data_IF_519868620992
#
_entry.id   IF_519868620992
#
_cell.length_a   1.000
_cell.length_b   1.000
_cell.length_c   1.000
_cell.angle_alpha   90.00
_cell.angle_beta   90.00
_cell.angle_gamma   90.00
#
_symmetry.space_group_name_H-M   'P 1'
#
loop_
_entity.id
_entity.type
_entity.pdbx_description
1 polymer ?
#
# COMPACT_ATOMS: atom_id res chain seq x y z
N UNK A 1 -3.04 -13.05 71.16
CA UNK A 1 -3.59 -11.68 71.60
C UNK A 1 -4.34 -11.17 70.21
N UNK A 2 -5.81 -10.73 69.88
CA UNK A 2 -6.23 -10.23 68.74
C UNK A 2 -5.28 -9.14 68.53
N UNK A 3 -6.05 -9.02 67.45
CA UNK A 3 -6.26 -7.47 66.57
C UNK A 3 -6.72 -7.99 65.14
N UNK A 4 -8.13 -7.85 65.60
CA UNK A 4 -9.23 -8.11 63.76
C UNK A 4 -9.29 -6.44 63.41
N UNK A 5 -9.09 -6.18 61.97
CA UNK A 5 -9.59 -4.92 61.72
C UNK A 5 -10.05 -5.37 60.13
N UNK A 6 -11.38 -5.39 60.07
CA UNK A 6 -12.06 -6.10 58.56
C UNK A 6 -11.98 -4.85 57.93
N UNK A 7 -12.16 -5.16 56.43
CA UNK A 7 -12.83 -4.40 55.33
C UNK A 7 -12.74 -5.45 53.94
N UNK A 8 -13.79 -5.45 54.06
CA UNK A 8 -14.15 -6.15 52.98
C UNK A 8 -14.16 -5.42 51.34
N UNK A 9 -13.44 -5.54 50.15
CA UNK A 9 -14.15 -5.08 48.93
C UNK A 9 -13.71 -6.60 47.92
N UNK A 10 -14.24 -7.14 47.47
CA UNK A 10 -14.70 -7.48 46.09
C UNK A 10 -14.48 -6.93 44.90
N UNK A 11 -13.60 -6.08 43.93
CA UNK A 11 -13.76 -5.90 42.72
C UNK A 11 -12.82 -6.56 41.77
N UNK A 12 -12.56 -7.53 41.09
CA UNK A 12 -13.52 -7.45 39.71
C UNK A 12 -13.01 -6.71 39.24
N UNK A 13 -12.19 -6.87 37.83
CA UNK A 13 -12.35 -5.61 36.79
C UNK A 13 -11.19 -4.55 37.15
N UNK A 14 -10.68 -4.97 35.43
CA UNK A 14 -9.81 -3.81 34.60
C UNK A 14 -8.73 -3.37 34.86
N UNK A 15 -7.44 -3.80 33.86
CA UNK A 15 -6.61 -3.32 32.98
C UNK A 15 -6.61 -4.23 31.60
N UNK A 16 -7.37 -3.41 30.98
CA UNK A 16 -7.60 -3.72 29.93
C UNK A 16 -8.09 -3.09 29.01
N UNK A 17 -7.16 -1.84 28.17
CA UNK A 17 -7.11 -0.70 27.63
C UNK A 17 -6.00 -0.08 27.61
N UNK A 18 -5.09 -0.49 26.59
CA UNK A 18 -3.99 -0.12 26.08
C UNK A 18 -3.93 0.26 24.39
N UNK A 19 -4.53 -0.92 23.93
CA UNK A 19 -4.33 -1.39 22.32
C UNK A 19 -5.05 -0.32 21.62
N UNK A 20 -6.07 0.73 21.62
CA UNK A 20 -7.18 1.33 21.09
C UNK A 20 -6.30 2.62 20.20
N UNK A 21 -5.02 3.27 20.95
CA UNK A 21 -4.60 4.43 20.36
C UNK A 21 -3.43 4.01 19.22
N UNK A 22 -2.92 2.93 19.56
CA UNK A 22 -1.42 2.68 18.23
C UNK A 22 -2.48 2.59 16.93
N UNK A 23 -3.91 1.69 17.29
CA UNK A 23 -4.32 0.82 16.29
C UNK A 23 -4.83 2.76 15.63
N UNK A 24 -5.68 3.66 16.21
CA UNK A 24 -5.87 4.64 15.46
C UNK A 24 -4.81 5.29 14.76
N UNK A 25 -3.93 5.71 15.16
CA UNK A 25 -2.84 6.55 14.60
C UNK A 25 -1.99 5.87 13.61
N UNK A 26 -1.44 4.35 14.06
CA UNK A 26 -1.58 3.88 12.67
C UNK A 26 -1.95 4.05 11.19
N UNK A 27 -3.42 3.57 11.33
CA UNK A 27 -4.23 3.92 10.23
C UNK A 27 -4.53 5.33 9.97
N UNK A 28 -4.26 6.14 10.60
CA UNK A 28 -4.82 7.81 10.38
C UNK A 28 -3.22 7.89 9.24
N UNK A 29 -2.05 7.33 9.72
CA UNK A 29 -0.99 7.62 8.71
C UNK A 29 -0.86 6.65 7.60
N UNK A 30 -1.22 5.73 7.77
CA UNK A 30 -1.26 4.93 6.21
C UNK A 30 -2.38 5.61 5.57
N UNK A 31 -3.72 6.02 5.84
CA UNK A 31 -4.54 6.62 5.12
C UNK A 31 -3.85 7.50 4.44
N UNK A 32 -3.40 8.32 5.00
CA UNK A 32 -2.38 9.46 4.84
C UNK A 32 -1.42 9.27 3.24
N UNK A 33 -0.71 8.25 3.64
CA UNK A 33 0.17 7.60 2.51
C UNK A 33 -0.22 6.88 1.33
N UNK A 34 -1.26 6.38 1.70
CA UNK A 34 -2.08 6.31 0.31
C UNK A 34 -2.84 7.31 -0.40
N UNK A 35 -3.31 8.28 -0.12
CA UNK A 35 -3.80 9.87 -0.27
C UNK A 35 -2.27 10.35 -0.94
N UNK A 36 -1.43 10.54 -0.39
CA UNK A 36 -0.04 10.87 -1.22
C UNK A 36 0.41 10.10 -2.50
N UNK A 37 0.28 8.87 -2.46
CA UNK A 37 0.37 7.96 -3.26
C UNK A 37 -0.43 7.91 -4.64
N UNK A 38 -1.56 8.26 -4.54
CA UNK A 38 -2.90 8.78 -5.72
C UNK A 38 -2.70 9.60 -6.08
N UNK A 39 -2.33 11.06 -5.27
CA UNK A 39 -1.73 12.29 -5.99
C UNK A 39 -0.64 12.07 -6.72
N UNK A 40 0.71 11.45 -6.25
CA UNK A 40 1.65 11.28 -7.13
C UNK A 40 1.19 10.64 -8.48
N UNK A 41 0.41 9.32 -8.29
CA UNK A 41 0.26 8.88 -9.62
C UNK A 41 -0.83 9.56 -10.26
N UNK A 42 -1.59 10.46 -10.16
CA UNK A 42 -2.51 11.91 -10.75
C UNK A 42 -1.24 12.42 -11.43
N UNK A 43 -0.75 13.39 -10.57
CA UNK A 43 0.10 13.83 -11.01
C UNK A 43 1.62 13.26 -12.15
N UNK A 44 1.92 12.14 -12.20
CA UNK A 44 2.70 11.46 -13.39
C UNK A 44 1.74 11.28 -14.53
N UNK A 45 0.37 10.76 -14.42
CA UNK A 45 -0.41 10.69 -15.55
C UNK A 45 -0.57 12.20 -16.35
N UNK A 46 -0.99 13.34 -15.54
CA UNK A 46 -0.65 14.80 -15.74
C UNK A 46 0.61 14.99 -16.94
N UNK A 47 1.40 14.47 -16.72
CA UNK A 47 3.16 14.66 -17.21
C UNK A 47 3.01 13.95 -18.86
N UNK A 48 2.88 12.60 -18.44
CA UNK A 48 2.77 12.33 -19.49
C UNK A 48 1.67 12.24 -21.00
N UNK A 49 0.52 12.62 -20.51
CA UNK A 49 -0.34 12.93 -21.99
C UNK A 49 0.42 14.43 -22.51
N UNK A 50 0.95 15.25 -21.87
CA UNK A 50 1.88 15.91 -22.63
C UNK A 50 3.16 15.38 -23.63
N UNK A 51 3.37 14.06 -23.80
CA UNK A 51 4.43 13.08 -24.00
C UNK A 51 4.62 12.35 -25.22
N UNK A 52 3.50 12.54 -26.00
CA UNK A 52 3.37 11.53 -27.55
C UNK A 52 2.34 10.26 -26.64
N UNK A 53 2.80 9.28 -28.28
CA UNK A 53 1.38 8.99 -29.15
C UNK A 53 1.05 7.22 -29.21
N UNK A 54 -0.21 7.47 -30.00
CA UNK A 54 -0.57 6.14 -30.67
C UNK A 54 -0.43 4.55 -30.13
N UNK A 55 -0.86 4.28 -28.84
CA UNK A 55 -1.39 2.87 -28.67
C UNK A 55 -3.53 3.41 -28.62
N UNK A 56 -3.88 2.02 -28.97
CA UNK A 56 -5.87 2.20 -28.67
C UNK A 56 -5.87 2.70 -26.85
N UNK A 57 -6.16 3.38 -26.17
CA UNK A 57 -6.73 3.48 -25.04
C UNK A 57 -7.14 2.10 -24.57
N UNK A 58 -8.05 1.50 -25.38
CA UNK A 58 -8.90 0.06 -25.45
C UNK A 58 -7.93 -0.86 -25.27
N UNK A 59 -6.88 -0.83 -25.74
CA UNK A 59 -5.55 -2.29 -25.69
C UNK A 59 -5.10 -2.55 -23.90
N UNK A 60 -4.90 -0.93 -24.05
CA UNK A 60 -3.88 -1.10 -22.88
C UNK A 60 -4.99 -1.32 -21.50
N UNK A 61 -6.30 -0.69 -21.42
CA UNK A 61 -7.12 -1.19 -20.58
C UNK A 61 -7.09 -2.02 -19.99
N UNK A 62 -7.69 -3.16 -21.21
CA UNK A 62 -7.67 -4.80 -21.33
C UNK A 62 -6.45 -5.60 -20.42
N UNK A 63 -4.98 -4.77 -20.67
CA UNK A 63 -4.10 -5.64 -20.11
C UNK A 63 -3.78 -5.42 -18.81
N UNK A 64 -4.16 -4.04 -18.29
CA UNK A 64 -3.86 -3.48 -17.14
C UNK A 64 -4.90 -4.58 -16.27
N UNK A 65 -6.00 -4.55 -16.52
CA UNK A 65 -7.48 -5.12 -16.47
C UNK A 65 -6.85 -6.77 -15.70
N UNK A 66 -6.09 -7.43 -16.87
CA UNK A 66 -5.93 -8.31 -16.80
C UNK A 66 -4.90 -9.08 -15.86
N UNK A 67 -4.16 -8.19 -15.80
CA UNK A 67 -2.93 -8.44 -14.90
C UNK A 67 -3.09 -8.08 -13.64
N UNK A 68 -4.14 -7.52 -13.04
CA UNK A 68 -4.91 -6.74 -11.95
C UNK A 68 -5.57 -7.79 -11.09
N UNK A 69 -6.37 -8.39 -12.61
CA UNK A 69 -7.21 -9.92 -11.75
C UNK A 69 -6.35 -10.77 -11.06
N UNK A 70 -5.16 -11.17 -11.93
CA UNK A 70 -4.04 -12.04 -11.47
C UNK A 70 -3.67 -11.84 -10.07
N UNK A 71 -3.27 -10.70 -9.46
CA UNK A 71 -3.18 -9.75 -8.49
C UNK A 71 -4.12 -10.05 -7.57
N UNK A 72 -5.82 -10.47 -7.39
CA UNK A 72 -6.76 -10.18 -7.33
C UNK A 72 -6.36 -11.53 -6.36
N UNK A 73 -6.53 -12.72 -7.44
CA UNK A 73 -6.25 -14.51 -7.30
C UNK A 73 -5.35 -14.82 -6.49
N UNK A 74 -4.01 -13.86 -6.76
CA UNK A 74 -2.73 -14.10 -5.44
C UNK A 74 -3.39 -13.57 -3.87
N UNK A 75 -3.43 -12.32 -4.07
CA UNK A 75 -4.55 -11.65 -3.13
C UNK A 75 -5.64 -13.02 -2.10
N UNK A 76 -6.50 -13.28 -3.39
CA UNK A 76 -7.43 -14.78 -2.25
C UNK A 76 -6.69 -15.37 -1.64
N UNK A 77 -5.88 -15.95 -2.84
CA UNK A 77 -4.81 -17.14 -2.46
C UNK A 77 -3.53 -16.75 -1.01
N UNK A 78 -3.67 -15.85 -0.32
CA UNK A 78 -3.15 -15.28 0.39
C UNK A 78 -1.54 -15.23 0.09
N UNK A 79 -1.33 -14.80 -1.31
CA UNK A 79 -0.13 -14.52 -1.56
C UNK A 79 0.80 -13.03 -1.64
N UNK A 80 0.09 -12.23 -0.92
CA UNK A 80 0.26 -11.07 -1.03
C UNK A 80 1.91 -10.67 -0.94
N UNK A 81 2.71 -11.18 -0.39
CA UNK A 81 4.14 -10.99 -0.34
C UNK A 81 4.34 -10.81 -1.50
N UNK A 82 4.24 -12.16 -2.34
CA UNK A 82 4.30 -12.78 -3.62
C UNK A 82 4.12 -11.33 -4.62
N UNK A 83 2.84 -11.16 -4.80
CA UNK A 83 1.92 -10.54 -5.92
C UNK A 83 3.15 -9.46 -5.71
N UNK A 84 2.96 -8.59 -4.24
CA UNK A 84 3.80 -7.39 -4.45
C UNK A 84 5.52 -7.45 -4.96
N UNK A 85 5.98 -8.72 -4.98
CA UNK A 85 7.66 -8.80 -5.21
C UNK A 85 7.45 -8.89 -6.91
N UNK A 86 6.21 -9.61 -7.91
CA UNK A 86 6.35 -9.90 -8.55
C UNK A 86 5.76 -8.46 -9.39
N UNK A 87 4.91 -7.35 -8.91
CA UNK A 87 4.64 -6.36 -9.23
C UNK A 87 5.77 -5.49 -9.00
N UNK A 88 6.83 -5.60 -8.38
CA UNK A 88 7.72 -4.78 -7.98
C UNK A 88 9.41 -4.70 -9.58
N UNK A 89 9.32 -5.87 -9.55
CA UNK A 89 10.00 -6.48 -10.37
C UNK A 89 9.96 -6.07 -11.39
N UNK A 90 8.30 -6.11 -12.20
CA UNK A 90 7.67 -5.52 -13.50
C UNK A 90 8.19 -3.72 -13.20
N UNK A 91 7.46 -3.32 -12.63
CA UNK A 91 8.08 -1.85 -12.09
C UNK A 91 9.49 -1.51 -12.29
N UNK A 92 10.43 -2.19 -11.63
CA UNK A 92 11.90 -1.95 -11.67
C UNK A 92 12.44 -2.16 -13.21
N UNK A 93 11.50 -3.24 -14.02
CA UNK A 93 12.41 -3.41 -15.11
C UNK A 93 12.26 -3.04 -15.87
N UNK A 94 10.58 -2.53 -16.40
CA UNK A 94 10.41 -1.42 -16.82
C UNK A 94 8.73 -0.55 -16.39
N UNK A 95 9.73 0.55 -15.94
CA UNK A 95 8.57 1.42 -15.10
C UNK A 95 7.70 2.13 -16.28
N UNK A 96 6.49 1.50 -17.01
CA UNK A 96 5.06 1.58 -17.49
C UNK A 96 4.41 2.38 -16.33
N UNK A 97 3.03 3.52 -17.13
CA UNK A 97 2.27 4.37 -16.05
C UNK A 97 1.45 2.86 -15.79
N UNK A 98 0.83 2.02 -17.05
CA UNK A 98 0.30 0.67 -16.62
C UNK A 98 0.25 0.29 -15.64
N UNK A 99 1.47 -0.50 -15.46
CA UNK A 99 2.17 -1.22 -13.95
C UNK A 99 1.74 -0.32 -12.58
N UNK A 100 1.70 1.35 -12.94
CA UNK A 100 1.36 2.20 -11.97
C UNK A 100 0.08 2.11 -11.83
N UNK A 101 -0.78 2.11 -12.63
CA UNK A 101 -2.01 2.13 -11.74
C UNK A 101 -2.73 1.07 -11.37
N UNK A 102 -2.14 -0.38 -11.70
CA UNK A 102 -1.75 -1.70 -11.18
C UNK A 102 -1.58 -1.50 -9.77
N UNK A 103 -0.42 -1.14 -9.64
CA UNK A 103 0.02 -0.26 -7.79
C UNK A 103 -1.06 0.03 -7.05
N UNK A 104 -1.41 1.55 -7.71
CA UNK A 104 -2.74 1.81 -6.91
C UNK A 104 -3.71 1.31 -6.98
N UNK A 105 -4.39 0.01 -7.50
CA UNK A 105 -5.60 -0.82 -7.09
C UNK A 105 -4.94 -1.85 -6.02
N UNK A 106 -3.48 -2.24 -6.30
CA UNK A 106 -3.06 -3.54 -5.26
C UNK A 106 -3.07 -2.72 -4.22
N UNK A 107 -2.39 -1.70 -3.94
CA UNK A 107 -2.23 -0.73 -2.08
C UNK A 107 -3.71 -0.36 -1.41
N UNK A 108 -4.38 0.08 -2.72
CA UNK A 108 -5.97 0.30 -2.25
C UNK A 108 -6.64 -1.10 -1.83
N UNK A 109 -6.48 -2.77 -2.06
CA UNK A 109 -7.05 -3.89 -1.60
C UNK A 109 -6.21 -4.03 -0.30
N UNK A 110 -4.98 -3.96 -0.28
CA UNK A 110 -4.68 -4.43 0.20
C UNK A 110 -4.06 -3.38 1.97
N UNK A 111 -4.29 -1.75 1.76
CA UNK A 111 -4.94 -1.20 2.58
C UNK A 111 -6.04 -1.52 3.20
N UNK A 112 -6.93 -2.46 3.08
CA UNK A 112 -8.50 -2.35 3.51
C UNK A 112 -8.59 -3.13 4.25
N UNK A 113 -7.39 -3.79 4.18
CA UNK A 113 -7.18 -5.56 5.46
C UNK A 113 -7.10 -4.98 6.48
N UNK A 114 -7.44 -6.18 7.90
CA UNK A 114 -6.97 -5.90 8.65
C UNK A 114 -5.33 -6.52 9.18
N UNK A 115 -4.84 -5.56 10.19
CA UNK A 115 -3.66 -5.90 10.62
C UNK A 115 -2.95 -7.30 10.84
N UNK A 116 -4.29 -7.80 11.46
CA UNK A 116 -3.89 -9.29 11.64
C UNK A 116 -4.19 -10.55 10.74
N UNK A 117 -4.63 -9.65 9.38
CA UNK A 117 -4.79 -10.36 8.39
C UNK A 117 -3.70 -10.47 7.39
N UNK A 118 -2.70 -9.00 7.25
CA UNK A 118 -1.89 -8.89 7.11
C UNK A 118 -0.66 -9.80 7.47
N UNK A 119 -0.56 -10.09 8.90
CA UNK A 119 0.53 -10.23 9.81
C UNK A 119 0.19 -11.55 9.80
N UNK A 120 -0.79 -12.40 9.37
CA UNK A 120 -0.81 -13.72 9.37
C UNK A 120 0.13 -13.82 7.57
N UNK A 121 -0.10 -13.16 6.73
CA UNK A 121 0.85 -13.34 5.43
C UNK A 121 1.91 -13.08 5.60
N UNK A 122 2.73 -12.41 6.80
CA UNK A 122 4.08 -12.00 6.84
C UNK A 122 3.98 -10.91 6.04
N UNK A 123 3.07 -10.15 6.28
CA UNK A 123 3.05 -8.44 5.49
C UNK A 123 2.75 -7.61 6.41
N UNK A 124 3.17 -6.71 6.86
CA UNK A 124 3.32 -5.50 7.56
C UNK A 124 2.61 -4.17 6.81
N UNK A 125 2.33 -2.84 7.81
CA UNK A 125 2.08 -1.65 7.58
C UNK A 125 3.41 -0.82 6.81
N UNK A 126 4.44 -1.26 7.38
CA UNK A 126 6.08 -0.73 7.39
C UNK A 126 5.91 -0.67 5.68
N UNK A 127 6.13 -2.65 5.50
CA UNK A 127 6.00 -2.82 3.83
C UNK A 127 5.53 -2.07 2.50
N UNK A 128 4.05 -1.75 3.32
CA UNK A 128 3.42 -1.00 2.32
C UNK A 128 4.38 0.33 1.77
N UNK A 129 4.47 1.09 3.09
CA UNK A 129 5.12 2.42 3.20
C UNK A 129 6.27 2.52 2.33
N UNK A 130 7.53 1.70 2.66
CA UNK A 130 8.79 0.71 1.68
C UNK A 130 8.60 0.73 0.83
N UNK A 131 7.75 -0.10 0.17
CA UNK A 131 7.20 -0.35 -1.42
C UNK A 131 6.91 0.97 -2.12
N UNK A 132 6.12 1.61 -1.58
CA UNK A 132 5.29 3.42 -2.04
C UNK A 132 6.60 3.76 -1.99
N UNK A 133 7.76 4.36 -1.05
CA UNK A 133 8.47 5.17 -1.71
C UNK A 133 9.53 4.89 -2.38
N UNK A 134 9.54 3.54 -2.89
CA UNK A 134 10.76 3.10 -3.68
C UNK A 134 9.84 3.15 -5.38
N UNK A 135 8.71 2.60 -5.10
CA UNK A 135 8.79 3.09 -6.40
C UNK A 135 7.88 4.60 -6.69
N UNK A 136 7.22 5.49 -6.01
CA UNK A 136 7.83 7.20 -6.21
C UNK A 136 9.28 7.01 -6.72
N UNK A 137 9.83 6.88 -6.20
CA UNK A 137 11.58 7.39 -6.69
C UNK A 137 12.08 6.72 -7.80
N UNK A 138 11.10 5.53 -8.30
CA UNK A 138 11.76 4.79 -9.49
C UNK A 138 10.86 5.84 -10.63
N UNK A 139 9.78 5.70 -10.24
CA UNK A 139 8.74 6.61 -11.26
C UNK A 139 9.79 8.33 -11.66
N UNK A 140 9.84 8.92 -10.50
CA UNK A 140 10.66 10.19 -10.13
C UNK A 140 11.74 10.08 -10.97
N UNK A 141 12.69 9.17 -11.15
CA UNK A 141 14.06 9.43 -11.72
C UNK A 141 13.73 8.49 -13.09
N UNK A 142 12.85 8.25 -13.80
CA UNK A 142 12.27 7.72 -14.73
C UNK A 142 12.04 9.41 -15.78
N UNK A 143 11.32 9.73 -14.87
CA UNK A 143 10.47 11.50 -15.64
C UNK A 143 11.51 12.66 -14.60
N UNK A 144 12.67 12.36 -14.46
CA UNK A 144 13.63 13.67 -14.23
C UNK A 144 14.78 13.43 -14.90
N UNK A 145 14.76 12.30 -15.72
CA UNK A 145 16.32 12.31 -16.62
C UNK A 145 15.63 12.40 -18.03
N UNK A 146 14.20 12.37 -18.23
CA UNK A 146 13.72 12.62 -19.34
C UNK A 146 14.15 14.84 -19.57
N UNK A 147 14.26 15.46 -18.81
CA UNK A 147 14.72 16.66 -18.82
C UNK A 147 15.81 16.94 -18.98
N UNK A 148 16.92 16.18 -19.08
CA UNK A 148 18.30 16.55 -19.16
C UNK A 148 18.80 15.85 -20.57
N UNK A 149 18.23 15.51 -21.26
CA UNK A 149 18.50 14.41 -22.29
C UNK A 149 18.51 15.84 -23.82
N UNK A 150 17.57 16.68 -23.37
CA UNK A 150 17.20 17.70 -24.63
C UNK A 150 18.18 19.10 -24.26
N UNK A 151 18.99 19.11 -24.06
CA UNK A 151 20.24 20.11 -24.06
C UNK A 151 21.54 19.83 -24.41
#
# INVERSE_FOLDING_TARGET
MKKSCFFVVLFSDRCLESESDDTMFQNGFLVREIENFSKFVIKLFRKEKFAETTESESEKLIEEDYLFYRFQEMIYDNKINDAENILFEMIKQNPKLEYLKVAEKFYSEVFKMSDEYLLNQNYSRAEIFESLDQIQEIYEKKYNNSYNEDR
#
